data_IF_287162808503
#
_entry.id   IF_287162808503
#
_cell.length_a   1.000
_cell.length_b   1.000
_cell.length_c   1.000
_cell.angle_alpha   90.00
_cell.angle_beta   90.00
_cell.angle_gamma   90.00
#
_symmetry.space_group_name_H-M   'P 1'
#
loop_
_entity.id
_entity.type
_entity.pdbx_description
1 polymer ?
#
# COMPACT_ATOMS: atom_id res chain seq x y z
N UNK A 1 16.30 5.76 16.09
CA UNK A 1 15.98 5.39 14.32
C UNK A 1 16.87 4.15 14.52
N UNK A 2 17.47 3.23 14.90
CA UNK A 2 17.88 1.98 14.46
C UNK A 2 16.98 1.36 14.37
N UNK A 3 16.00 1.02 15.60
CA UNK A 3 15.01 0.40 16.07
C UNK A 3 14.15 0.31 15.10
N UNK A 4 13.50 1.70 14.38
CA UNK A 4 12.67 1.75 13.36
C UNK A 4 13.29 0.71 11.93
N UNK A 5 14.03 1.12 11.76
CA UNK A 5 14.93 0.45 10.25
C UNK A 5 14.74 -0.83 10.26
N UNK A 6 15.29 -1.89 12.13
CA UNK A 6 15.37 -3.02 12.34
C UNK A 6 13.96 -3.57 11.96
N UNK A 7 12.82 -2.55 13.00
CA UNK A 7 11.31 -3.05 12.60
C UNK A 7 10.91 -3.19 11.24
N UNK A 8 10.92 -1.99 10.26
CA UNK A 8 11.11 -2.45 8.84
C UNK A 8 11.58 -3.58 8.17
N UNK A 9 12.81 -3.51 8.23
CA UNK A 9 13.76 -5.04 7.71
C UNK A 9 13.02 -5.90 7.82
N UNK A 10 12.49 -6.41 9.56
CA UNK A 10 12.00 -7.61 9.58
C UNK A 10 10.41 -7.88 9.47
N UNK A 11 9.26 -6.83 9.25
CA UNK A 11 8.73 -6.88 8.67
C UNK A 11 8.61 -7.22 7.09
N UNK A 12 9.41 -6.77 6.23
CA UNK A 12 9.47 -7.03 4.72
C UNK A 12 10.07 -8.34 4.63
N UNK A 13 10.99 -8.54 5.93
CA UNK A 13 11.25 -10.40 5.42
C UNK A 13 10.73 -11.04 6.36
N UNK A 14 9.62 -10.92 7.24
CA UNK A 14 8.49 -11.95 7.29
C UNK A 14 7.61 -11.85 6.21
N UNK A 15 7.51 -10.93 5.44
CA UNK A 15 6.09 -10.58 4.06
C UNK A 15 6.73 -12.11 3.29
N UNK A 16 8.09 -11.89 3.13
CA UNK A 16 8.71 -12.56 1.84
C UNK A 16 9.57 -13.92 2.22
N UNK A 17 9.66 -14.25 3.80
CA UNK A 17 10.17 -15.31 4.05
C UNK A 17 9.96 -16.93 3.19
N UNK A 18 9.02 -17.15 2.81
CA UNK A 18 8.61 -18.55 2.15
C UNK A 18 8.51 -18.33 0.97
N UNK A 19 8.76 -17.06 -0.06
CA UNK A 19 8.01 -16.65 -1.60
C UNK A 19 9.61 -17.00 -2.23
N UNK A 20 9.17 -18.25 -3.56
CA UNK A 20 10.57 -18.24 -4.52
C UNK A 20 10.51 -16.97 -5.19
N UNK A 21 9.52 -16.44 -5.10
CA UNK A 21 9.73 -15.10 -5.90
C UNK A 21 9.49 -13.71 -5.25
N UNK A 22 10.00 -14.24 -4.04
CA UNK A 22 9.60 -13.20 -2.64
C UNK A 22 9.42 -11.46 -2.76
N UNK A 23 10.22 -10.75 -3.37
CA UNK A 23 9.93 -8.92 -3.49
C UNK A 23 9.33 -9.08 -4.94
N UNK A 24 9.91 -10.35 -5.83
CA UNK A 24 9.06 -9.74 -7.11
C UNK A 24 7.25 -9.92 -7.43
N UNK A 25 6.99 -10.63 -6.15
CA UNK A 25 5.29 -10.66 -6.01
C UNK A 25 4.83 -8.35 -5.99
N UNK A 26 5.62 -8.07 -5.37
CA UNK A 26 5.57 -6.50 -5.21
C UNK A 26 5.18 -5.34 -6.81
N UNK A 27 6.09 -6.29 -7.74
CA UNK A 27 5.75 -5.85 -8.56
C UNK A 27 4.88 -6.79 -9.84
N UNK A 28 4.99 -7.90 -9.62
CA UNK A 28 3.94 -8.87 -10.12
C UNK A 28 2.31 -8.68 -9.95
N UNK A 29 2.09 -8.45 -8.59
CA UNK A 29 0.51 -8.46 -8.46
C UNK A 29 0.09 -7.09 -9.00
N UNK A 30 0.27 -5.93 -9.27
CA UNK A 30 -0.16 -4.79 -9.86
C UNK A 30 -0.24 -5.30 -11.12
N UNK A 31 0.69 -5.55 -11.67
CA UNK A 31 1.19 -5.94 -12.64
C UNK A 31 -0.27 -6.84 -13.29
N UNK A 32 -0.10 -7.89 -12.90
CA UNK A 32 -0.98 -8.94 -13.18
C UNK A 32 -2.66 -8.39 -12.88
N UNK A 33 -2.78 -7.55 -11.88
CA UNK A 33 -4.47 -7.23 -11.78
C UNK A 33 -4.31 -6.08 -12.69
N UNK A 34 -3.49 -5.13 -13.14
CA UNK A 34 -3.63 -4.18 -14.19
C UNK A 34 -4.01 -5.17 -15.10
N UNK A 35 -3.28 -6.28 -15.95
CA UNK A 35 -3.85 -6.80 -17.07
C UNK A 35 -5.39 -7.70 -16.47
N UNK A 36 -5.51 -8.08 -15.91
CA UNK A 36 -7.03 -8.87 -15.59
C UNK A 36 -8.30 -7.91 -15.68
N UNK A 37 -7.92 -6.56 -14.76
CA UNK A 37 -9.04 -5.54 -15.07
C UNK A 37 -9.43 -5.14 -16.37
N UNK A 38 -7.55 -4.63 -17.25
CA UNK A 38 -7.54 -3.94 -18.55
C UNK A 38 -8.58 -5.29 -19.31
N UNK A 39 -8.52 -6.46 -19.44
CA UNK A 39 -9.52 -7.40 -20.29
C UNK A 39 -10.77 -7.16 -19.93
N UNK A 40 -11.13 -7.05 -18.17
CA UNK A 40 -12.32 -7.19 -18.06
C UNK A 40 -13.53 -5.48 -18.31
N UNK A 41 -12.41 -4.58 -18.10
CA UNK A 41 -13.19 -3.12 -18.36
C UNK A 41 -13.02 -3.12 -20.35
N UNK A 42 -12.12 -3.36 -20.25
CA UNK A 42 -12.06 -2.92 -22.20
C UNK A 42 -13.20 -3.84 -22.86
N UNK A 43 -13.00 -4.95 -22.23
CA UNK A 43 -14.92 -5.79 -22.88
C UNK A 43 -16.06 -5.25 -22.22
N UNK A 44 -16.09 -4.53 -21.17
CA UNK A 44 -17.94 -4.30 -20.69
C UNK A 44 -17.44 -2.70 -21.05
N UNK A 45 -16.85 -1.89 -21.02
CA UNK A 45 -16.30 -0.63 -21.06
C UNK A 45 -15.58 -0.21 -21.79
N UNK A 46 -16.40 0.29 -23.29
CA UNK A 46 -15.76 1.42 -24.05
C UNK A 46 -15.53 2.85 -23.56
N UNK A 47 -14.52 2.69 -22.70
CA UNK A 47 -13.58 4.02 -22.15
C UNK A 47 -12.93 4.66 -23.32
N UNK A 48 -13.34 5.96 -23.58
CA UNK A 48 -12.38 6.50 -24.43
C UNK A 48 -10.92 7.18 -24.13
N UNK A 49 -10.63 6.05 -23.20
CA UNK A 49 -9.12 6.83 -22.47
C UNK A 49 -8.18 6.25 -22.96
N UNK A 50 -6.89 7.20 -23.42
CA UNK A 50 -5.88 7.22 -24.24
C UNK A 50 -5.08 6.45 -22.96
N UNK A 51 -3.98 5.39 -23.33
CA UNK A 51 -3.47 4.65 -22.17
C UNK A 51 -4.41 3.71 -20.82
N UNK A 52 -5.11 3.26 -21.11
CA UNK A 52 -6.24 3.00 -20.33
C UNK A 52 -6.07 1.85 -19.02
N UNK A 53 -4.38 1.27 -19.28
CA UNK A 53 -3.98 0.11 -18.77
C UNK A 53 -3.30 1.01 -17.92
N UNK A 54 -2.17 2.14 -18.18
CA UNK A 54 -1.94 3.14 -17.15
C UNK A 54 -2.82 3.99 -16.40
N UNK A 55 -3.91 4.28 -16.95
CA UNK A 55 -5.08 4.85 -15.77
C UNK A 55 -5.38 3.70 -14.64
N UNK A 56 -5.46 2.87 -15.15
CA UNK A 56 -6.16 2.09 -13.69
C UNK A 56 -4.64 1.63 -12.89
N UNK A 57 -3.55 1.28 -13.66
CA UNK A 57 -2.37 1.37 -12.68
C UNK A 57 -2.34 1.89 -11.48
N UNK A 58 -1.84 3.17 -12.46
CA UNK A 58 -1.45 4.19 -11.68
C UNK A 58 -2.79 4.55 -10.39
N UNK A 59 -4.26 4.41 -10.30
CA UNK A 59 -4.86 4.55 -9.56
C UNK A 59 -5.06 3.20 -8.28
N UNK A 60 -4.86 1.95 -8.72
CA UNK A 60 -4.30 1.37 -7.73
C UNK A 60 -3.74 0.59 -7.17
N UNK A 61 -2.10 1.77 -7.73
CA UNK A 61 -1.42 1.73 -7.05
C UNK A 61 -1.29 2.47 -5.72
N UNK A 62 -1.80 3.82 -5.59
CA UNK A 62 -1.90 4.76 -5.11
C UNK A 62 -3.14 4.01 -3.86
N UNK A 63 -4.21 3.22 -3.92
CA UNK A 63 -5.29 3.25 -3.59
C UNK A 63 -5.07 1.69 -2.51
N UNK A 64 -4.09 0.86 -3.34
CA UNK A 64 -2.93 -0.14 -2.35
C UNK A 64 -2.30 0.60 -1.93
N UNK A 65 -1.42 1.33 -1.62
CA UNK A 65 -0.61 1.99 -0.96
C UNK A 65 -1.48 2.19 0.26
N UNK A 66 -2.75 2.98 0.49
CA UNK A 66 -3.47 3.61 1.57
C UNK A 66 -4.26 2.60 2.10
N UNK A 67 -4.97 1.07 1.09
CA UNK A 67 -5.57 0.09 1.76
C UNK A 67 -4.44 -0.44 2.93
N UNK A 68 -3.47 -0.69 2.00
CA UNK A 68 -2.09 -1.30 3.17
C UNK A 68 -1.80 -1.04 3.82
N UNK A 69 -1.01 0.04 3.95
CA UNK A 69 -0.55 1.14 4.84
C UNK A 69 -1.77 1.39 5.99
N UNK A 70 -3.10 1.61 5.79
CA UNK A 70 -3.62 1.57 7.22
C UNK A 70 -4.59 0.33 7.55
N UNK A 71 -4.26 -0.89 6.86
CA UNK A 71 -5.15 -2.01 7.67
C UNK A 71 -3.94 -2.59 8.32
N UNK A 72 -2.64 -2.45 7.68
CA UNK A 72 -1.36 -2.82 8.37
C UNK A 72 -0.95 -2.22 9.87
N UNK A 73 -1.15 -0.92 9.85
CA UNK A 73 -1.35 0.37 11.05
C UNK A 73 -2.24 -0.50 12.27
N UNK A 74 -3.31 -0.12 11.90
CA UNK A 74 -4.39 -1.19 12.75
C UNK A 74 -4.21 -2.38 13.41
N UNK A 75 -3.29 -2.88 12.50
CA UNK A 75 -2.94 -4.66 13.42
C UNK A 75 -1.82 -4.70 14.08
N UNK A 76 -0.71 -3.18 13.77
CA UNK A 76 0.59 -3.39 14.52
C UNK A 76 0.75 -3.19 15.25
N UNK A 77 -0.42 -2.80 16.62
CA UNK A 77 0.12 -3.08 18.12
C UNK A 77 -0.44 -4.40 18.59
N UNK A 78 -1.37 -4.75 18.05
CA UNK A 78 -1.78 -5.89 18.29
C UNK A 78 -1.10 -7.50 18.03
N UNK A 79 -0.44 -7.35 16.90
CA UNK A 79 0.39 -7.93 16.39
C UNK A 79 1.70 -7.86 17.46
N UNK A 80 2.19 -7.03 17.55
CA UNK A 80 3.21 -7.19 18.69
C UNK A 80 3.49 -6.83 19.52
N UNK A 81 2.10 -7.36 20.37
CA UNK A 81 1.78 -7.22 22.03
C UNK A 81 2.76 -8.10 23.01
N UNK A 82 4.05 -8.97 22.52
CA UNK A 82 4.81 -9.80 23.16
C UNK A 82 6.00 -8.94 23.09
N UNK A 83 6.47 -8.05 21.88
CA UNK A 83 7.30 -7.04 22.64
C UNK A 83 7.01 -6.26 22.78
N UNK A 84 5.64 -5.61 22.64
CA UNK A 84 5.80 -4.12 23.62
C UNK A 84 6.03 -4.15 25.36
N UNK A 85 5.56 -5.67 25.68
CA UNK A 85 5.13 -6.33 27.28
C UNK A 85 6.97 -6.03 27.34
N UNK A 86 7.80 -6.83 26.41
CA UNK A 86 9.35 -7.19 27.24
C UNK A 86 10.21 -6.00 26.89
N UNK A 87 9.86 -4.89 26.18
CA UNK A 87 10.79 -3.48 25.72
C UNK A 87 9.63 -2.79 25.90
N UNK A 88 10.00 -1.42 26.96
CA UNK A 88 9.98 -0.06 26.47
C UNK A 88 9.87 0.68 25.26
N UNK A 89 9.28 0.40 24.80
CA UNK A 89 8.95 1.49 23.34
C UNK A 89 7.55 1.97 23.30
N UNK A 90 7.76 2.96 22.91
CA UNK A 90 6.46 3.88 22.61
C UNK A 90 5.64 3.38 21.51
N UNK A 91 4.46 2.67 21.42
CA UNK A 91 3.59 2.14 20.91
C UNK A 91 3.44 2.69 19.36
N UNK A 92 3.47 3.91 19.26
CA UNK A 92 3.47 4.25 17.74
C UNK A 92 4.45 4.15 16.63
N UNK A 93 5.23 3.54 17.56
CA UNK A 93 6.80 3.55 16.27
C UNK A 93 6.18 1.96 15.50
N UNK A 94 5.31 1.55 16.22
CA UNK A 94 4.98 0.10 15.55
C UNK A 94 4.03 0.37 14.59
N UNK A 95 3.41 1.23 14.64
CA UNK A 95 2.07 1.95 13.89
C UNK A 95 2.92 2.39 12.96
N UNK A 96 4.09 3.39 13.01
CA UNK A 96 5.02 3.95 11.56
C UNK A 96 6.06 3.15 11.03
N UNK A 97 6.51 1.83 11.74
CA UNK A 97 7.12 0.92 11.19
C UNK A 97 6.15 0.53 10.44
N UNK A 98 4.81 0.19 9.93
CA UNK A 98 4.09 0.12 9.09
C UNK A 98 3.58 0.23 8.17
N UNK A 99 3.39 1.67 8.37
CA UNK A 99 3.27 2.29 7.13
C UNK A 99 4.49 2.38 6.49
N UNK A 100 5.93 2.83 7.27
CA UNK A 100 6.70 3.03 6.35
C UNK A 100 7.36 1.81 5.34
N UNK A 101 6.73 0.05 5.92
CA UNK A 101 7.02 -1.08 5.09
C UNK A 101 6.12 -1.55 4.24
N UNK A 102 4.87 -0.22 3.78
CA UNK A 102 4.11 0.12 3.05
C UNK A 102 4.89 0.86 2.07
N UNK A 103 4.93 2.27 2.43
CA UNK A 103 5.63 2.81 2.00
C UNK A 103 7.03 2.12 0.41
N UNK A 104 7.72 1.48 1.00
CA UNK A 104 8.28 0.69 0.18
C UNK A 104 7.98 -0.27 -0.65
N UNK A 105 7.08 -0.75 -0.02
CA UNK A 105 6.15 -1.42 -1.63
C UNK A 105 5.65 -1.12 -1.99
N UNK A 106 5.14 0.28 -2.02
CA UNK A 106 4.67 1.80 -2.96
C UNK A 106 5.84 2.00 -4.02
N UNK A 107 7.14 2.01 -3.49
CA UNK A 107 7.94 2.69 -4.13
C UNK A 107 8.51 1.08 -5.55
N UNK A 108 8.56 0.14 -4.92
CA UNK A 108 8.51 -0.98 -5.44
C UNK A 108 7.66 -0.93 -6.99
N UNK A 109 6.43 -0.71 -6.45
CA UNK A 109 4.83 -0.68 -7.21
C UNK A 109 5.38 0.61 -8.73
N UNK A 110 6.13 1.38 -7.97
CA UNK A 110 6.17 2.46 -9.01
C UNK A 110 6.91 2.35 -10.13
N UNK A 111 8.10 1.29 -9.69
CA UNK A 111 8.72 0.87 -10.39
C UNK A 111 8.26 -0.20 -11.93
N UNK A 112 6.58 -0.81 -11.34
CA UNK A 112 5.93 -1.57 -12.70
C UNK A 112 5.46 -0.70 -12.92
N UNK A 113 4.91 0.61 -12.15
CA UNK A 113 4.34 1.78 -13.44
C UNK A 113 5.24 2.14 -14.33
N UNK A 114 6.54 2.34 -14.06
CA UNK A 114 7.50 3.01 -15.06
C UNK A 114 7.70 2.00 -15.92
N UNK A 115 7.53 0.56 -16.33
CA UNK A 115 7.97 -0.52 -16.76
C UNK A 115 6.73 -0.64 -17.68
N UNK A 116 5.63 -0.39 -17.50
CA UNK A 116 3.91 -0.29 -18.12
C UNK A 116 4.41 1.02 -19.20
N UNK A 117 4.61 2.33 -18.73
CA UNK A 117 4.67 3.54 -19.42
C UNK A 117 5.67 2.95 -20.16
N UNK A 118 6.44 2.78 -19.97
CA UNK A 118 8.22 2.50 -21.00
C UNK A 118 7.44 1.42 -22.13
N UNK A 119 6.79 0.87 -22.03
CA UNK A 119 6.14 -0.25 -22.78
C UNK A 119 5.17 0.05 -23.96
N UNK A 120 4.32 1.03 -22.92
CA UNK A 120 2.98 1.38 -23.50
C UNK A 120 3.28 3.23 -24.16
N UNK A 121 4.69 3.42 -24.56
CA UNK A 121 5.59 4.78 -25.13
C UNK A 121 4.56 6.09 -24.64
N UNK A 122 3.78 6.05 -23.13
CA UNK A 122 3.35 6.94 -22.90
C UNK A 122 4.14 8.69 -23.01
N UNK A 123 3.78 9.73 -23.48
CA UNK A 123 4.67 10.36 -23.61
C UNK A 123 4.39 11.01 -21.82
N UNK A 124 5.76 11.48 -21.39
CA UNK A 124 5.76 11.71 -20.27
C UNK A 124 5.65 13.47 -20.34
N UNK A 125 4.63 13.80 -19.83
CA UNK A 125 4.44 15.44 -19.25
C UNK A 125 4.81 15.65 -18.40
N UNK A 126 5.29 17.22 -18.03
CA UNK A 126 6.22 17.40 -17.01
C UNK A 126 5.38 17.51 -15.86
N UNK A 127 3.71 17.19 -15.86
CA UNK A 127 3.16 17.04 -14.69
C UNK A 127 4.07 16.07 -13.58
N UNK A 128 4.57 14.62 -14.34
CA UNK A 128 5.25 13.88 -13.68
C UNK A 128 6.25 14.59 -12.38
N UNK A 129 6.29 15.78 -12.40
CA UNK A 129 7.28 16.21 -11.67
C UNK A 129 6.68 16.72 -9.92
N UNK A 130 5.07 16.53 -10.41
CA UNK A 130 4.06 16.98 -9.19
C UNK A 130 3.79 15.84 -8.34
N UNK A 131 4.05 14.47 -8.95
CA UNK A 131 3.53 13.68 -8.57
C UNK A 131 3.97 13.22 -7.14
N UNK A 132 5.14 13.50 -6.42
CA UNK A 132 5.07 13.42 -5.25
C UNK A 132 4.72 14.10 -4.33
N UNK A 133 4.15 14.93 -4.84
CA UNK A 133 3.36 16.20 -3.71
C UNK A 133 2.42 15.46 -3.17
N UNK A 134 1.28 15.03 -3.79
CA UNK A 134 -0.29 13.90 -3.29
C UNK A 134 0.33 12.94 -2.90
N UNK A 135 1.42 11.50 -2.87
CA UNK A 135 2.05 11.20 -2.63
C UNK A 135 2.47 11.03 -0.81
N UNK A 136 3.16 12.47 -0.53
CA UNK A 136 3.55 12.51 0.58
C UNK A 136 2.53 13.25 1.66
N UNK A 137 1.45 13.93 0.78
CA UNK A 137 0.09 14.20 1.59
C UNK A 137 -0.86 13.12 1.52
N UNK A 138 -0.63 12.13 0.65
CA UNK A 138 -1.28 10.74 0.94
C UNK A 138 -0.27 9.82 2.15
N UNK A 139 0.76 9.89 2.49
CA UNK A 139 1.45 9.17 3.47
C UNK A 139 1.32 10.16 4.63
N UNK A 140 0.98 10.82 4.74
CA UNK A 140 0.90 11.69 5.82
C UNK A 140 -0.71 11.57 6.42
N UNK A 141 -1.53 11.78 5.67
CA UNK A 141 -2.83 11.44 5.66
C UNK A 141 -2.83 9.82 6.35
N UNK A 142 -2.47 8.55 5.46
CA UNK A 142 -2.53 7.33 5.68
C UNK A 142 -1.99 6.81 7.45
N UNK A 143 -0.76 8.01 7.67
CA UNK A 143 -0.34 8.21 8.76
C UNK A 143 -1.21 8.82 9.76
N UNK A 144 -2.41 9.65 9.70
CA UNK A 144 -3.39 10.09 10.62
C UNK A 144 -3.90 8.98 10.78
N UNK A 145 -4.76 8.29 9.69
CA UNK A 145 -5.99 6.83 9.66
C UNK A 145 -5.10 6.07 10.61
N UNK A 146 -4.21 5.72 10.33
CA UNK A 146 -3.49 4.64 11.08
C UNK A 146 -3.13 4.60 12.45
N UNK A 147 -2.62 5.68 12.84
CA UNK A 147 -2.31 5.84 14.16
C UNK A 147 -4.01 5.93 15.01
N UNK A 148 -4.61 6.52 14.36
CA UNK A 148 -6.18 6.04 14.78
C UNK A 148 -7.31 5.32 14.76
N UNK A 149 -6.84 4.55 13.60
CA UNK A 149 -7.34 2.81 13.60
C UNK A 149 -6.65 2.12 14.65
N UNK A 150 -5.40 1.95 14.96
CA UNK A 150 -4.91 1.24 15.60
C UNK A 150 -4.98 1.58 17.48
N UNK A 151 -5.34 2.56 17.47
CA UNK A 151 -6.13 3.11 19.39
C UNK A 151 -7.20 2.34 19.16
N UNK A 152 -8.19 2.15 18.18
CA UNK A 152 -9.65 2.12 18.20
C UNK A 152 -9.88 0.24 18.27
N UNK A 153 -8.63 -0.42 17.70
CA UNK A 153 -8.95 -1.74 17.53
C UNK A 153 -7.85 -2.16 18.58
N UNK A 154 -7.32 -1.63 19.15
CA UNK A 154 -6.61 -2.10 20.54
C UNK A 154 -7.89 -2.43 21.67
N UNK A 155 -9.02 -1.27 21.41
CA UNK A 155 -9.94 -1.64 22.80
C UNK A 155 -11.12 -2.35 21.87
N UNK A 156 -11.46 -2.00 20.20
CA UNK A 156 -12.93 -2.71 19.59
C UNK A 156 -12.19 -3.71 18.63
N UNK A 157 -11.95 -5.03 18.51
CA UNK A 157 -11.35 -6.01 17.64
C UNK A 157 -12.27 -5.76 16.34
N UNK A 158 -13.58 -5.43 16.13
CA UNK A 158 -14.27 -5.75 15.38
C UNK A 158 -14.12 -4.33 14.44
N UNK A 159 -13.57 -3.48 14.66
CA UNK A 159 -12.83 -2.65 13.78
C UNK A 159 -12.07 -2.61 12.23
N UNK A 160 -11.49 -4.03 12.96
CA UNK A 160 -10.45 -4.96 11.53
C UNK A 160 -11.99 -5.59 10.71
N UNK A 161 -12.53 -5.92 11.07
CA UNK A 161 -13.27 -6.48 10.09
C UNK A 161 -14.53 -4.90 9.30
N UNK A 162 -15.21 -4.13 10.06
CA UNK A 162 -15.77 -3.07 9.48
C UNK A 162 -15.29 -2.50 8.64
N UNK A 163 -13.33 -1.93 9.08
CA UNK A 163 -12.46 -1.80 8.13
C UNK A 163 -12.36 -1.83 6.87
N UNK A 164 -12.54 -3.32 6.88
CA UNK A 164 -11.89 -3.96 5.92
C UNK A 164 -12.99 -4.52 4.90
N UNK A 165 -14.49 -3.72 5.09
CA UNK A 165 -15.61 -3.93 4.35
C UNK A 165 -15.66 -2.74 4.21
N UNK A 166 -15.02 -1.42 4.47
CA UNK A 166 -15.17 -0.23 4.37
C UNK A 166 -14.23 0.18 3.13
N UNK A 167 -13.15 -0.39 3.30
CA UNK A 167 -11.92 -0.63 2.10
C UNK A 167 -12.61 -1.19 0.88
N UNK A 168 -13.08 -2.14 1.07
CA UNK A 168 -13.61 -2.70 -0.26
C UNK A 168 -14.71 -2.01 -0.84
N UNK A 169 -15.88 -1.67 -0.06
CA UNK A 169 -16.97 -0.30 -1.01
C UNK A 169 -15.99 0.89 -1.51
N UNK A 170 -15.02 1.19 -0.99
CA UNK A 170 -14.35 2.75 -1.23
C UNK A 170 -13.20 2.36 -2.61
N UNK A 171 -13.25 0.99 -2.75
CA UNK A 171 -12.60 0.81 -3.89
C UNK A 171 -13.43 0.42 -5.33
N UNK A 172 -14.77 0.87 -4.75
CA UNK A 172 -15.77 0.34 -6.10
C UNK A 172 -16.69 1.57 -5.91
N UNK A 173 -16.35 2.75 -5.20
CA UNK A 173 -17.04 3.78 -5.16
C UNK A 173 -16.26 4.67 -6.47
#
# INVERSE_FOLDING_TARGET
>A
QPLLEELVARDIKIKYRRSVLGVLWTLLNPLLMMIVLSVVFSNLFKFDVENFPLFILSGQVIFNFFSESTTNAMGAILGNASLIRKIYVPKYLFVISRIFSSFINLMASFTALILVMVATRAELHWTVILVPIPLVLLVIFSMGIGLILSAIAVKFRDIMHLYSVFITALMYL
#
